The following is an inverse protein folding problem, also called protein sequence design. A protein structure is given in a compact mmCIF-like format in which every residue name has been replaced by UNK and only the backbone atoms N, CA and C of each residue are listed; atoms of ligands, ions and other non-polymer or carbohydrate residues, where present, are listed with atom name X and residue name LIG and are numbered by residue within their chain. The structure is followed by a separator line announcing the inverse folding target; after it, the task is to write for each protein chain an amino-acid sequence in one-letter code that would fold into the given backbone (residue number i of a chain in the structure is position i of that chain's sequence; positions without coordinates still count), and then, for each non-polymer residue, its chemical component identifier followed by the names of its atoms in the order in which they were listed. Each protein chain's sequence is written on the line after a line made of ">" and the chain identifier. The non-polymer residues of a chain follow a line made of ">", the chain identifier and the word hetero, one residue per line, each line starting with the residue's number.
data_IF_712559487584
#
_entry.id   IF_712559487584
#
_cell.length_a   1.000
_cell.length_b   1.000
_cell.length_c   1.000
_cell.angle_alpha   90.00
_cell.angle_beta   90.00
_cell.angle_gamma   90.00
#
_symmetry.space_group_name_H-M   'P 1'
#
loop_
_entity.id
_entity.type
_entity.pdbx_description
1 polymer ?
#
# COMPACT_ATOMS: atom_id res chain seq x y z
N UNK A 1 49.27 35.43 2.73
CA UNK A 1 48.57 35.79 4.01
C UNK A 1 47.84 34.52 4.16
N UNK A 2 48.15 33.76 5.51
CA UNK A 2 47.70 32.58 5.82
C UNK A 2 46.13 32.53 6.81
N UNK A 3 45.50 32.06 6.68
CA UNK A 3 44.15 31.90 7.53
C UNK A 3 44.78 30.95 8.91
N UNK A 4 44.76 31.77 9.44
CA UNK A 4 45.14 30.80 11.14
C UNK A 4 43.62 30.31 11.08
N UNK A 5 43.45 28.59 11.67
CA UNK A 5 42.20 28.46 12.47
C UNK A 5 42.83 28.33 13.80
N UNK A 6 42.00 28.84 14.50
CA UNK A 6 41.83 28.88 16.00
C UNK A 6 41.11 27.64 16.56
N UNK A 7 42.00 26.79 16.76
CA UNK A 7 41.56 25.64 17.59
C UNK A 7 41.44 25.91 19.42
N UNK A 8 40.12 25.90 19.67
CA UNK A 8 39.80 26.52 21.16
C UNK A 8 39.36 24.96 21.82
N UNK A 9 40.39 24.59 22.39
CA UNK A 9 40.79 23.00 22.83
C UNK A 9 39.23 23.31 24.16
N UNK A 10 38.77 22.07 24.75
CA UNK A 10 37.24 21.83 25.39
C UNK A 10 38.03 22.32 27.10
N UNK A 11 37.59 23.15 27.55
CA UNK A 11 37.04 24.00 29.04
C UNK A 11 37.34 25.75 29.09
N UNK A 12 35.79 26.01 28.96
CA UNK A 12 35.45 27.29 29.81
C UNK A 12 34.24 26.77 29.97
N UNK A 13 33.72 26.19 31.05
CA UNK A 13 31.81 26.22 32.11
C UNK A 13 32.53 26.84 33.07
N UNK A 14 32.08 28.11 33.51
CA UNK A 14 31.46 28.83 34.53
C UNK A 14 31.76 30.26 34.13
N UNK A 15 30.82 31.34 34.79
CA UNK A 15 30.32 32.46 34.70
C UNK A 15 30.51 33.52 33.66
N UNK A 16 28.98 33.47 33.61
CA UNK A 16 28.37 35.19 33.93
C UNK A 16 26.60 34.75 34.46
N UNK A 17 26.60 35.34 35.67
CA UNK A 17 25.22 35.58 35.75
C UNK A 17 24.71 36.78 35.63
N UNK A 18 23.58 36.61 35.15
CA UNK A 18 22.52 37.68 34.70
C UNK A 18 21.24 37.58 34.58
N UNK A 19 20.32 38.16 35.61
CA UNK A 19 19.25 38.68 36.35
C UNK A 19 18.40 38.05 35.73
N UNK A 20 16.96 36.74 35.94
CA UNK A 20 15.85 36.84 35.59
C UNK A 20 15.07 38.45 35.53
N UNK A 21 14.69 38.44 34.25
CA UNK A 21 13.41 39.36 33.85
C UNK A 21 13.10 38.59 32.59
N UNK A 22 11.40 38.07 32.63
CA UNK A 22 10.82 38.03 31.39
C UNK A 22 10.60 38.26 30.15
N UNK A 23 10.51 37.06 29.69
CA UNK A 23 10.16 36.79 27.83
C UNK A 23 11.54 36.28 27.39
N UNK A 24 12.44 35.33 27.24
CA UNK A 24 12.67 34.87 25.78
C UNK A 24 12.93 33.51 26.26
N UNK A 25 11.97 32.78 25.00
CA UNK A 25 12.59 31.09 24.92
C UNK A 25 13.41 31.00 23.81
N UNK A 26 14.78 31.39 24.39
CA UNK A 26 16.28 31.00 23.42
C UNK A 26 15.80 29.37 23.46
N UNK A 27 15.56 29.02 22.10
CA UNK A 27 15.61 27.92 21.50
C UNK A 27 17.33 27.73 20.85
N UNK A 28 18.10 27.18 21.34
CA UNK A 28 18.93 26.86 20.69
C UNK A 28 19.05 26.04 19.53
N UNK A 29 18.64 26.37 18.77
CA UNK A 29 18.64 25.49 17.08
C UNK A 29 20.09 24.68 16.86
N UNK A 30 20.29 23.78 16.85
CA UNK A 30 20.95 22.97 16.83
C UNK A 30 21.21 22.61 14.85
N UNK A 31 21.67 23.50 14.12
CA UNK A 31 21.83 22.80 12.75
C UNK A 31 23.35 22.19 12.42
N UNK A 32 23.04 21.15 12.34
CA UNK A 32 24.00 20.27 12.10
C UNK A 32 24.12 20.70 10.31
N UNK A 33 24.60 21.02 9.53
CA UNK A 33 25.16 21.28 8.47
C UNK A 33 26.52 20.09 7.96
N UNK A 34 26.33 19.34 6.71
CA UNK A 34 27.22 18.44 6.34
C UNK A 34 28.53 19.08 6.23
N UNK A 35 29.53 18.13 6.44
CA UNK A 35 30.86 18.44 5.99
C UNK A 35 31.10 17.29 4.53
N UNK A 36 31.98 18.28 3.54
CA UNK A 36 31.99 17.14 2.21
C UNK A 36 32.91 16.20 2.51
N UNK A 37 33.65 15.40 1.26
CA UNK A 37 33.71 14.23 1.11
C UNK A 37 35.31 14.24 1.13
N UNK A 38 36.24 14.11 2.77
CA UNK A 38 37.92 14.18 2.45
C UNK A 38 38.28 13.22 3.65
N UNK A 39 39.40 11.98 3.48
CA UNK A 39 39.64 11.13 3.80
C UNK A 39 40.07 11.58 5.41
N UNK A 40 39.29 10.43 6.18
CA UNK A 40 39.81 10.00 7.30
C UNK A 40 39.20 8.69 7.92
N UNK A 41 39.96 7.94 8.08
CA UNK A 41 38.83 6.28 8.43
C UNK A 41 38.61 5.92 9.58
N UNK A 42 37.43 6.82 9.84
CA UNK A 42 36.77 6.37 11.42
C UNK A 42 35.53 7.10 10.63
N UNK A 43 34.45 5.89 10.60
CA UNK A 43 33.33 6.08 9.92
C UNK A 43 32.31 7.21 11.43
N UNK A 44 31.90 8.47 10.66
CA UNK A 44 30.81 9.07 11.66
C UNK A 44 29.61 8.79 10.50
N UNK A 45 29.51 7.53 10.94
CA UNK A 45 27.90 7.60 10.79
C UNK A 45 27.27 8.29 12.10
N UNK A 46 27.03 9.82 11.78
CA UNK A 46 25.93 10.16 12.20
C UNK A 46 24.46 9.83 12.28
N UNK A 47 23.87 8.73 13.74
CA UNK A 47 23.12 8.91 13.62
C UNK A 47 22.50 9.65 14.27
N UNK A 48 20.59 9.99 14.43
CA UNK A 48 20.55 10.99 14.83
C UNK A 48 19.90 9.88 15.98
N UNK A 49 19.90 9.82 17.15
CA UNK A 49 18.87 9.11 18.20
C UNK A 49 18.46 10.54 18.76
N UNK A 50 17.47 11.18 18.47
CA UNK A 50 16.88 12.15 18.87
C UNK A 50 15.52 12.37 18.89
N UNK A 51 14.61 11.31 20.26
CA UNK A 51 13.52 11.57 20.52
C UNK A 51 13.46 13.30 20.90
N UNK A 52 12.14 14.02 20.98
CA UNK A 52 11.81 14.80 21.49
C UNK A 52 10.21 14.81 22.26
N UNK A 53 9.88 15.25 22.76
CA UNK A 53 10.11 16.00 24.21
C UNK A 53 10.17 15.71 25.19
N UNK A 54 11.51 15.56 26.31
CA UNK A 54 10.62 16.30 27.81
C UNK A 54 10.57 17.44 28.04
N UNK A 55 11.23 18.38 26.71
CA UNK A 55 11.01 19.68 26.73
C UNK A 55 12.28 20.51 26.12
N UNK A 56 13.26 20.07 25.88
CA UNK A 56 14.66 20.41 25.11
C UNK A 56 15.49 20.55 24.25
N UNK A 57 15.12 20.37 23.34
CA UNK A 57 15.32 20.01 21.58
C UNK A 57 14.39 20.40 21.08
N UNK A 58 14.64 21.15 19.62
CA UNK A 58 14.25 20.90 18.31
C UNK A 58 15.23 21.05 17.16
N UNK A 59 15.23 19.54 16.89
CA UNK A 59 16.15 18.97 15.58
C UNK A 59 15.11 19.38 14.74
N UNK A 60 15.32 20.10 13.55
CA UNK A 60 15.35 20.10 12.12
C UNK A 60 15.68 18.96 10.98
N UNK A 61 15.13 17.53 10.65
CA UNK A 61 15.90 16.98 10.01
C UNK A 61 16.60 17.95 8.22
N UNK A 62 17.32 17.55 8.45
CA UNK A 62 17.55 18.29 6.40
C UNK A 62 17.02 17.00 5.73
N UNK A 63 16.40 17.39 5.05
CA UNK A 63 15.72 16.84 3.60
C UNK A 63 16.88 16.38 2.89
N UNK A 64 16.90 14.82 3.49
CA UNK A 64 18.55 14.06 2.73
C UNK A 64 17.62 12.55 2.81
N UNK A 65 18.39 11.72 1.91
CA UNK A 65 18.15 10.38 1.85
C UNK A 65 19.12 9.66 2.93
N UNK A 66 20.21 10.50 3.70
CA UNK A 66 20.56 10.00 5.06
C UNK A 66 20.65 10.66 6.37
N UNK A 67 18.68 11.22 6.42
CA UNK A 67 18.06 11.53 7.67
C UNK A 67 17.57 10.67 8.15
N UNK A 68 17.47 10.27 9.72
CA UNK A 68 16.73 9.63 10.31
C UNK A 68 16.05 10.28 11.30
N UNK A 69 14.59 9.75 11.43
CA UNK A 69 13.99 10.62 12.02
C UNK A 69 13.14 9.40 12.94
N UNK A 70 13.42 9.14 14.55
CA UNK A 70 13.13 8.09 15.01
C UNK A 70 12.58 7.93 16.57
N UNK A 71 11.23 7.85 16.79
CA UNK A 71 10.49 8.15 17.94
C UNK A 71 10.91 7.03 18.53
N UNK A 72 10.98 6.35 19.98
CA UNK A 72 10.70 5.72 21.19
C UNK A 72 10.21 5.88 22.07
N UNK A 73 9.31 6.79 22.25
CA UNK A 73 8.40 7.15 23.37
C UNK A 73 7.19 7.43 22.27
N UNK A 74 6.28 8.55 23.44
CA UNK A 74 4.83 8.89 23.56
C UNK A 74 5.52 10.51 22.72
N UNK A 75 6.13 10.76 21.83
CA UNK A 75 6.33 12.00 21.43
C UNK A 75 5.44 12.18 20.20
N UNK A 76 5.34 13.66 20.05
CA UNK A 76 4.36 14.42 19.27
C UNK A 76 5.39 15.04 17.99
N UNK A 77 5.09 14.87 16.64
CA UNK A 77 5.77 15.64 16.11
C UNK A 77 4.70 16.40 15.25
N UNK A 78 5.24 17.41 14.60
CA UNK A 78 4.23 18.62 13.90
C UNK A 78 4.84 19.09 12.96
N UNK A 79 4.36 19.02 11.52
CA UNK A 79 4.62 20.02 10.85
C UNK A 79 4.21 21.41 10.80
N UNK A 80 4.53 22.57 10.89
CA UNK A 80 4.02 23.59 11.28
C UNK A 80 5.10 25.08 10.53
N UNK A 81 6.23 24.83 9.70
CA UNK A 81 6.93 25.69 8.97
C UNK A 81 7.77 26.78 9.97
N UNK A 82 8.83 26.61 9.86
CA UNK A 82 10.13 27.10 9.48
C UNK A 82 11.29 25.87 9.02
N UNK A 83 11.10 25.21 7.91
CA UNK A 83 11.94 24.04 7.23
C UNK A 83 11.35 22.58 7.79
N UNK A 84 9.80 22.24 7.85
CA UNK A 84 8.78 21.31 8.12
C UNK A 84 10.20 19.76 6.76
N UNK A 85 9.90 18.99 7.95
CA UNK A 85 10.47 17.97 6.67
C UNK A 85 9.53 17.35 5.79
N UNK A 86 10.46 17.17 4.22
CA UNK A 86 9.46 16.99 3.78
C UNK A 86 9.84 15.27 3.02
N UNK A 87 11.39 15.30 3.54
CA UNK A 87 12.31 13.82 2.97
C UNK A 87 12.95 13.40 3.96
N UNK A 88 12.63 12.39 4.47
CA UNK A 88 13.79 11.57 5.11
C UNK A 88 14.57 10.07 4.71
N UNK A 89 15.51 9.82 5.13
CA UNK A 89 15.83 8.37 4.93
C UNK A 89 15.59 7.43 5.61
N UNK A 90 15.06 7.62 7.06
CA UNK A 90 14.25 6.31 7.78
C UNK A 90 13.35 7.67 8.77
N UNK A 91 12.12 7.11 8.45
CA UNK A 91 11.25 7.01 9.74
C UNK A 91 10.54 6.17 10.43
N UNK A 92 11.45 5.84 11.77
CA UNK A 92 11.21 4.33 12.53
C UNK A 92 10.87 4.75 13.86
N UNK A 93 9.45 4.05 13.99
CA UNK A 93 9.20 4.13 15.64
C UNK A 93 10.01 2.63 16.37
N UNK A 94 10.62 3.08 17.26
CA UNK A 94 11.06 2.18 18.30
C UNK A 94 10.51 1.42 19.36
N UNK A 95 10.82 0.25 19.53
CA UNK A 95 10.42 -0.36 20.81
C UNK A 95 9.31 0.40 21.62
N UNK A 96 8.04 0.32 21.95
CA UNK A 96 7.04 0.94 23.12
C UNK A 96 6.89 2.33 22.85
N UNK A 97 7.06 2.55 21.74
CA UNK A 97 6.53 3.61 21.21
C UNK A 97 5.09 4.01 20.61
N UNK A 98 5.06 5.60 21.14
CA UNK A 98 3.18 5.71 21.15
C UNK A 98 3.73 7.31 20.59
N UNK A 99 4.01 7.23 19.23
CA UNK A 99 4.56 8.60 19.05
C UNK A 99 3.55 8.77 17.86
N UNK A 100 3.39 10.20 17.86
CA UNK A 100 2.47 10.96 16.89
C UNK A 100 3.00 11.70 15.64
N UNK A 101 2.98 11.29 14.71
CA UNK A 101 3.43 12.02 13.40
C UNK A 101 2.48 13.25 12.68
N UNK A 102 2.21 14.25 13.32
CA UNK A 102 1.27 15.20 12.33
C UNK A 102 1.87 15.76 11.12
N UNK A 103 1.89 15.45 10.00
CA UNK A 103 1.90 16.42 8.97
C UNK A 103 1.40 17.31 8.13
N UNK A 104 0.60 17.92 8.96
CA UNK A 104 -0.14 19.17 8.99
C UNK A 104 0.05 20.06 7.83
N UNK A 105 -0.69 19.07 6.42
CA UNK A 105 -0.66 19.69 5.07
C UNK A 105 1.08 19.57 4.52
N UNK A 106 2.12 19.08 5.43
CA UNK A 106 3.08 18.71 4.65
C UNK A 106 2.90 17.34 4.35
N UNK A 107 3.45 17.19 3.02
CA UNK A 107 3.84 15.69 2.31
C UNK A 107 5.30 15.50 2.73
N UNK A 108 5.20 13.97 3.31
CA UNK A 108 6.87 13.20 3.28
C UNK A 108 7.00 12.47 2.88
N UNK A 109 8.32 12.40 2.58
CA UNK A 109 9.07 11.14 1.69
C UNK A 109 9.93 10.66 2.48
N UNK A 110 9.61 9.08 2.69
CA UNK A 110 10.70 8.12 3.21
C UNK A 110 11.13 7.34 2.12
N UNK A 111 12.76 7.60 2.02
CA UNK A 111 13.58 6.90 1.31
C UNK A 111 14.20 5.97 1.60
N UNK A 112 13.98 5.61 2.77
CA UNK A 112 15.04 3.89 3.14
C UNK A 112 13.63 3.24 3.89
N UNK A 113 13.69 3.23 4.96
CA UNK A 113 12.51 2.45 6.29
C UNK A 113 11.82 2.86 7.18
N UNK A 114 10.77 3.20 6.64
CA UNK A 114 9.35 3.16 6.56
C UNK A 114 9.05 2.10 7.89
N UNK A 115 9.21 2.44 9.33
CA UNK A 115 9.40 1.13 9.95
C UNK A 115 8.59 1.69 11.57
N UNK A 116 7.96 0.62 12.14
CA UNK A 116 7.58 0.88 13.22
C UNK A 116 7.95 -1.01 13.88
N UNK A 117 8.87 -0.66 15.56
CA UNK A 117 8.94 -2.20 16.00
C UNK A 117 7.81 -2.69 16.58
N UNK A 118 7.40 -3.85 16.26
CA UNK A 118 6.21 -4.35 16.80
C UNK A 118 5.76 -4.39 18.49
N UNK A 119 4.58 -4.28 18.54
CA UNK A 119 4.06 -4.44 20.42
C UNK A 119 3.58 -2.86 20.90
N UNK A 120 3.47 -2.01 19.47
CA UNK A 120 2.89 -0.77 20.21
C UNK A 120 2.05 0.32 18.82
N UNK A 121 1.26 0.81 18.88
CA UNK A 121 0.65 1.61 17.59
C UNK A 121 0.89 3.21 17.52
N UNK A 122 2.22 3.47 17.27
CA UNK A 122 2.51 4.97 17.22
C UNK A 122 0.85 5.70 15.75
N UNK A 123 1.12 6.67 16.04
CA UNK A 123 0.02 7.34 14.72
C UNK A 123 0.73 8.33 13.75
N UNK A 124 0.24 8.00 12.46
CA UNK A 124 0.94 9.17 11.61
C UNK A 124 -0.55 9.71 10.91
N UNK A 125 -0.49 11.17 10.87
CA UNK A 125 -1.93 11.98 10.30
C UNK A 125 -1.56 13.29 9.86
N UNK A 126 -2.36 13.63 9.22
CA UNK A 126 -2.49 14.62 8.84
C UNK A 126 -2.98 16.08 10.26
N UNK A 127 -3.06 15.46 10.71
CA UNK A 127 -3.32 16.24 12.19
C UNK A 127 -4.37 17.32 11.69
N UNK A 128 -4.25 18.86 12.50
CA UNK A 128 -5.84 19.59 11.85
C UNK A 128 -5.61 20.76 10.83
N UNK A 129 -4.87 20.12 9.73
CA UNK A 129 -4.62 20.52 8.56
C UNK A 129 -5.81 20.73 7.61
N UNK A 130 -6.06 22.03 7.12
CA UNK A 130 -7.08 21.90 5.89
C UNK A 130 -6.61 21.56 4.47
N UNK A 131 -5.26 21.59 4.69
CA UNK A 131 -4.51 21.15 3.25
C UNK A 131 -4.15 19.00 3.24
N UNK A 132 -4.85 18.81 2.05
CA UNK A 132 -4.30 16.96 2.25
C UNK A 132 -2.96 17.21 2.05
N UNK A 133 -2.47 15.89 2.94
CA UNK A 133 -1.40 15.33 2.94
C UNK A 133 -0.82 14.27 2.23
N UNK A 134 0.22 13.53 1.62
CA UNK A 134 0.66 12.10 1.40
C UNK A 134 2.11 12.03 2.10
N UNK A 135 1.70 10.76 2.41
CA UNK A 135 3.05 9.54 3.36
C UNK A 135 3.68 8.87 2.36
N UNK A 136 4.62 9.09 1.63
CA UNK A 136 5.48 8.31 1.03
C UNK A 136 6.57 7.45 0.96
N UNK A 137 5.98 5.99 0.79
CA UNK A 137 7.19 5.26 0.85
C UNK A 137 8.15 4.88 -0.06
N UNK A 138 9.69 5.66 -0.39
CA UNK A 138 9.72 5.54 -1.75
C UNK A 138 11.23 4.83 -1.85
N UNK A 139 11.57 3.99 -0.59
CA UNK A 139 12.55 3.33 -0.81
C UNK A 139 12.22 2.01 0.41
N UNK A 140 13.51 1.30 0.76
CA UNK A 140 13.28 0.31 1.63
C UNK A 140 12.50 -0.79 1.55
N UNK A 141 12.86 -1.74 2.59
CA UNK A 141 11.68 -2.74 2.75
C UNK A 141 11.43 -2.61 4.50
N UNK A 142 9.86 -2.04 4.27
CA UNK A 142 9.25 -1.30 5.58
C UNK A 142 8.58 -2.27 5.70
N UNK A 143 7.90 -1.93 7.32
CA UNK A 143 7.17 -2.98 8.25
C UNK A 143 6.61 -1.94 9.25
N UNK A 144 5.12 -1.09 9.11
CA UNK A 144 4.31 -0.41 9.97
C UNK A 144 3.45 -0.65 10.23
N UNK A 145 3.83 -0.83 11.86
CA UNK A 145 2.76 -0.94 12.43
C UNK A 145 1.79 0.37 13.12
N UNK A 146 2.19 1.38 12.86
CA UNK A 146 1.47 2.69 12.79
C UNK A 146 0.43 2.61 12.16
N UNK A 147 -0.79 3.32 13.06
CA UNK A 147 -2.18 3.87 12.37
C UNK A 147 -1.41 4.99 11.61
N UNK A 148 -2.51 4.88 10.46
CA UNK A 148 -2.45 6.05 9.53
C UNK A 148 -3.50 6.82 9.51
N UNK A 149 -4.35 7.77 9.75
CA UNK A 149 -5.17 8.71 10.20
C UNK A 149 -5.51 9.78 9.34
N UNK A 150 -6.27 10.51 9.31
CA UNK A 150 -6.56 11.92 8.82
C UNK A 150 -5.83 13.07 9.56
N UNK A 151 -6.60 12.48 11.10
CA UNK A 151 -6.16 13.48 11.61
C UNK A 151 -7.05 14.65 12.24
N UNK A 152 -7.87 15.16 11.58
CA UNK A 152 -8.40 16.18 11.07
C UNK A 152 -9.77 16.75 9.95
N UNK A 153 -9.51 17.47 8.99
CA UNK A 153 -10.38 17.83 8.11
C UNK A 153 -9.87 17.50 6.67
N UNK A 154 -8.59 17.66 6.24
CA UNK A 154 -8.25 17.59 5.46
C UNK A 154 -7.42 15.45 5.38
N UNK A 155 -7.84 14.88 4.19
CA UNK A 155 -7.55 13.60 3.83
C UNK A 155 -6.17 13.36 3.76
N UNK A 156 -5.66 12.26 4.38
CA UNK A 156 -4.10 12.02 5.02
C UNK A 156 -3.78 10.64 3.65
N UNK A 157 -3.33 11.00 2.16
CA UNK A 157 -3.10 9.96 1.47
C UNK A 157 -1.86 8.81 1.66
N UNK A 158 -1.71 7.68 1.06
CA UNK A 158 -0.05 6.68 1.10
C UNK A 158 0.39 7.00 -0.50
N UNK A 159 1.48 6.76 -0.82
CA UNK A 159 1.92 6.06 -2.20
C UNK A 159 3.58 5.62 -1.37
N UNK A 160 3.20 4.72 -2.77
CA UNK A 160 4.57 3.97 -2.86
C UNK A 160 5.61 4.09 -4.01
N UNK A 161 6.48 4.32 -4.18
CA UNK A 161 7.45 4.60 -5.45
C UNK A 161 8.90 4.07 -5.24
N UNK A 162 9.52 3.33 -6.81
CA UNK A 162 10.46 2.54 -6.86
C UNK A 162 10.39 0.67 -6.55
N UNK A 163 11.00 0.33 -6.45
CA UNK A 163 11.14 -1.26 -6.18
C UNK A 163 10.68 -1.57 -4.76
N UNK A 164 9.65 -0.61 -3.69
CA UNK A 164 9.91 -0.99 -2.37
C UNK A 164 8.71 -2.02 -1.85
N UNK A 165 9.27 -2.90 -0.91
CA UNK A 165 8.03 -3.74 -0.04
C UNK A 165 7.69 -2.90 1.27
N UNK A 166 6.10 -2.59 1.55
CA UNK A 166 5.64 -1.55 2.44
C UNK A 166 4.88 -3.08 3.36
N UNK A 167 4.62 -3.48 4.26
CA UNK A 167 4.10 -4.03 5.23
C UNK A 167 3.27 -3.16 6.17
N UNK A 168 1.75 -3.14 6.00
CA UNK A 168 0.63 -2.84 6.95
C UNK A 168 -0.11 -3.27 7.90
N UNK A 169 0.58 -3.61 9.12
CA UNK A 169 -0.27 -3.91 10.27
C UNK A 169 -1.64 -3.19 10.93
N UNK A 170 -1.16 -1.56 10.76
CA UNK A 170 -1.97 -0.98 11.15
C UNK A 170 -3.47 -0.79 11.02
N UNK A 171 -4.66 -0.53 11.85
CA UNK A 171 -5.60 -0.37 11.14
C UNK A 171 -6.39 0.74 10.99
N UNK A 172 -6.09 1.52 9.73
CA UNK A 172 -5.84 2.69 8.88
C UNK A 172 -7.38 3.02 8.83
N UNK A 173 -7.33 4.58 9.08
CA UNK A 173 -8.10 5.17 8.74
C UNK A 173 -8.84 6.60 7.96
N UNK A 174 -7.69 7.00 7.57
CA UNK A 174 -7.21 7.38 6.02
C UNK A 174 -8.17 7.30 4.93
N UNK A 175 -8.61 8.62 4.93
CA UNK A 175 -9.73 8.77 4.00
C UNK A 175 -9.03 9.13 2.34
N UNK A 176 -8.05 9.54 2.51
CA UNK A 176 -7.29 9.85 1.19
C UNK A 176 -6.91 8.48 0.35
N UNK A 177 -6.80 8.62 -0.77
CA UNK A 177 -5.73 7.68 -1.50
C UNK A 177 -4.86 6.89 -1.55
N UNK A 178 -4.46 5.31 -1.82
CA UNK A 178 -3.51 4.88 -1.95
C UNK A 178 -3.09 4.56 -3.28
N UNK A 179 -1.75 5.17 -3.22
CA UNK A 179 -1.06 4.98 -5.18
C UNK A 179 -0.31 3.96 -5.26
N UNK A 180 -0.19 3.11 -5.59
CA UNK A 180 0.70 1.61 -5.46
C UNK A 180 1.82 1.65 -6.75
N UNK A 181 3.19 2.87 -6.85
CA UNK A 181 3.11 3.03 -8.12
C UNK A 181 4.78 2.15 -8.13
N UNK A 182 5.39 2.49 -9.37
CA UNK A 182 6.80 1.41 -9.91
C UNK A 182 6.30 -0.61 -9.48
N UNK A 183 7.48 -1.05 -9.38
CA UNK A 183 7.84 -2.10 -8.56
C UNK A 183 7.45 -2.34 -7.51
N UNK A 184 6.86 -1.67 -6.74
CA UNK A 184 6.45 -1.99 -5.50
C UNK A 184 5.29 -2.98 -5.03
N UNK A 185 5.52 -3.32 -3.74
CA UNK A 185 4.73 -4.07 -3.77
C UNK A 185 4.24 -3.46 -1.69
N UNK A 186 2.47 -3.48 -1.57
CA UNK A 186 1.79 -2.97 -0.18
C UNK A 186 1.41 -4.82 0.15
N UNK A 187 2.00 -5.01 1.07
CA UNK A 187 1.49 -6.02 2.27
C UNK A 187 0.16 -6.36 3.04
N UNK A 188 -0.87 -5.87 2.62
CA UNK A 188 -2.05 -5.79 3.58
C UNK A 188 -2.68 -6.75 4.46
N UNK A 189 -1.81 -6.53 5.91
CA UNK A 189 -1.46 -7.18 7.19
C UNK A 189 -2.87 -7.31 8.26
N UNK A 190 -4.32 -6.16 7.38
CA UNK A 190 -5.08 -5.63 8.58
C UNK A 190 -6.29 -5.60 7.11
N UNK A 191 -7.46 -5.97 7.67
CA UNK A 191 -8.65 -5.61 6.56
C UNK A 191 -9.05 -3.92 6.44
N UNK A 192 -8.28 -2.86 7.25
CA UNK A 192 -8.07 -1.39 6.70
C UNK A 192 -7.05 -1.11 6.97
N UNK A 193 -6.65 -1.95 6.35
CA UNK A 193 -5.00 -1.90 5.96
C UNK A 193 -4.56 -0.39 5.11
N UNK A 194 -5.73 -0.19 4.33
CA UNK A 194 -5.73 0.74 3.42
C UNK A 194 -6.61 1.81 3.05
N UNK A 195 -7.03 1.79 4.30
CA UNK A 195 -7.99 2.79 4.68
C UNK A 195 -9.19 3.10 4.05
N UNK A 196 -10.16 3.97 3.63
CA UNK A 196 -10.81 3.64 2.88
C UNK A 196 -11.31 4.30 1.73
N UNK A 197 -9.97 5.31 1.41
CA UNK A 197 -10.14 5.98 0.28
C UNK A 197 -9.82 5.05 -1.19
N UNK A 198 -9.77 5.43 -2.31
CA UNK A 198 -9.51 4.64 -3.76
C UNK A 198 -7.96 3.89 -3.54
N UNK A 199 -7.91 2.80 -4.22
CA UNK A 199 -6.55 2.63 -4.48
C UNK A 199 -6.12 2.48 -6.24
N UNK A 200 -5.40 2.83 -6.23
CA UNK A 200 -4.17 3.15 -7.50
C UNK A 200 -3.45 2.16 -7.72
N UNK A 201 -3.56 1.43 -8.34
CA UNK A 201 -2.64 1.03 -9.07
C UNK A 201 -1.56 1.27 -10.19
N UNK A 202 -0.26 1.74 -10.20
CA UNK A 202 0.31 2.44 -11.23
C UNK A 202 1.47 1.41 -11.36
N UNK A 203 1.22 0.10 -11.47
CA UNK A 203 2.55 -1.13 -11.43
C UNK A 203 3.02 -1.78 -10.85
N UNK A 204 2.16 -1.15 -9.43
CA UNK A 204 2.68 -2.08 -8.05
C UNK A 204 1.82 -3.21 -8.00
N UNK A 205 2.03 -3.17 -6.69
CA UNK A 205 1.63 -4.59 -6.84
C UNK A 205 0.59 -4.79 -4.99
N UNK A 206 -0.05 -5.43 -4.81
CA UNK A 206 -1.54 -5.68 -3.67
C UNK A 206 -0.99 -7.15 -3.33
N UNK A 207 -0.78 -7.60 -2.00
CA UNK A 207 -0.55 -9.20 -1.59
C UNK A 207 -1.27 -9.06 0.15
N UNK A 208 -1.84 -10.28 0.62
CA UNK A 208 -1.88 -10.44 1.51
C UNK A 208 -0.87 -10.85 2.12
N UNK A 209 -0.43 -10.25 4.07
CA UNK A 209 0.92 -10.54 4.46
C UNK A 209 0.92 -12.60 4.58
N UNK A 210 2.52 -12.31 4.55
CA UNK A 210 3.03 -14.12 4.06
C UNK A 210 2.75 -14.82 5.58
N UNK A 211 2.46 -14.14 6.70
CA UNK A 211 2.41 -15.32 7.82
C UNK A 211 0.91 -15.16 7.87
N UNK A 212 0.04 -15.03 7.47
CA UNK A 212 -1.46 -14.74 7.71
C UNK A 212 -1.83 -16.68 7.35
N UNK A 213 -2.49 -16.38 8.49
CA UNK A 213 -3.38 -18.24 7.71
C UNK A 213 -4.92 -18.01 8.28
N UNK A 214 -5.32 -16.54 7.79
CA UNK A 214 -6.51 -16.03 7.37
C UNK A 214 -6.91 -15.55 6.37
N UNK A 215 -7.74 -15.26 5.26
CA UNK A 215 -7.88 -14.67 4.23
C UNK A 215 -8.00 -12.65 4.54
N UNK A 216 -7.41 -12.34 3.83
CA UNK A 216 -7.43 -10.40 4.00
C UNK A 216 -8.50 -10.10 3.33
N UNK A 217 -10.04 -9.14 3.54
CA UNK A 217 -10.25 -8.46 2.95
C UNK A 217 -10.40 -6.95 2.75
N UNK A 218 -9.89 -6.60 1.94
CA UNK A 218 -10.17 -4.90 1.54
C UNK A 218 -11.66 -4.48 0.62
N UNK A 219 -11.98 -3.70 1.74
CA UNK A 219 -13.18 -2.82 0.96
C UNK A 219 -12.82 -2.15 0.00
N UNK A 220 -11.57 -1.46 -0.18
CA UNK A 220 -11.20 -0.17 -1.41
C UNK A 220 -11.78 -0.46 -2.85
N UNK A 221 -12.09 0.45 -3.39
CA UNK A 221 -12.26 0.74 -4.53
C UNK A 221 -11.22 0.54 -5.32
N UNK A 222 -10.92 -0.34 -6.10
CA UNK A 222 -9.04 -0.18 -7.22
C UNK A 222 -9.28 0.12 -8.36
N UNK A 223 -8.34 0.84 -8.98
CA UNK A 223 -7.69 1.37 -10.26
C UNK A 223 -6.81 1.73 -10.83
N UNK A 224 -6.40 1.68 -12.37
CA UNK A 224 -5.67 1.51 -12.81
C UNK A 224 -4.46 0.51 -13.50
N UNK A 225 -3.80 0.10 -13.37
CA UNK A 225 -2.75 -1.46 -13.46
C UNK A 225 -1.55 -1.97 -13.00
N UNK A 226 -1.94 -3.37 -12.70
CA UNK A 226 -0.82 -3.48 -11.72
C UNK A 226 -1.41 -5.35 -11.61
N UNK A 227 -0.66 -5.49 -9.97
CA UNK A 227 -0.50 -6.98 -9.47
C UNK A 227 -1.22 -7.56 -8.70
N UNK A 228 -2.30 -8.26 -8.26
CA UNK A 228 -2.90 -8.82 -7.39
C UNK A 228 -2.48 -10.41 -6.95
N UNK A 229 -1.02 -10.21 -5.91
CA UNK A 229 -0.65 -11.50 -6.06
C UNK A 229 -0.80 -12.11 -4.53
N UNK A 230 -2.13 -12.85 -4.14
CA UNK A 230 -1.90 -13.45 -2.90
C UNK A 230 -0.97 -14.39 -2.27
N UNK A 231 -0.33 -14.15 -1.44
CA UNK A 231 0.68 -14.76 -1.19
C UNK A 231 0.37 -16.25 -0.44
N UNK A 232 -0.07 -16.39 0.56
CA UNK A 232 -0.64 -17.68 1.94
C UNK A 232 -2.07 -18.12 1.35
N UNK A 233 -3.00 -16.70 1.63
CA UNK A 233 -4.48 -17.16 2.01
C UNK A 233 -4.95 -16.52 0.95
N UNK A 234 -6.23 -16.49 0.68
CA UNK A 234 -6.75 -16.09 -0.66
C UNK A 234 -7.20 -14.37 -0.43
N UNK A 235 -7.08 -13.02 -1.19
CA UNK A 235 -7.45 -12.17 -1.05
C UNK A 235 -8.86 -11.54 -1.73
N UNK A 236 -9.32 -11.34 -1.11
CA UNK A 236 -10.72 -10.79 -1.18
C UNK A 236 -10.73 -8.87 -1.80
N UNK A 237 -11.49 -8.55 -2.38
CA UNK A 237 -11.96 -7.44 -2.71
C UNK A 237 -13.40 -7.36 -3.11
N UNK A 238 -13.28 -6.84 -2.10
CA UNK A 238 -15.12 -6.08 -1.85
C UNK A 238 -15.16 -4.73 -2.24
N UNK A 239 -14.02 -4.08 -2.73
CA UNK A 239 -14.81 -2.80 -3.67
C UNK A 239 -14.82 -3.12 -5.28
N UNK A 240 -14.95 -1.70 -5.87
CA UNK A 240 -15.46 -2.41 -7.14
C UNK A 240 -13.66 -2.10 -7.70
N UNK A 241 -13.53 -2.85 -9.07
CA UNK A 241 -12.38 -3.08 -9.85
C UNK A 241 -13.03 -1.69 -10.53
N UNK A 242 -12.38 -0.54 -11.25
CA UNK A 242 -12.65 0.44 -12.15
C UNK A 242 -12.04 0.60 -13.48
N UNK A 243 -12.17 1.25 -14.29
CA UNK A 243 -11.39 2.07 -15.59
C UNK A 243 -11.38 0.92 -16.12
N UNK A 244 -9.92 1.05 -17.41
CA UNK A 244 -9.34 0.34 -17.91
C UNK A 244 -8.13 -0.23 -18.26
N UNK A 245 -7.52 0.00 -17.07
CA UNK A 245 -6.14 -0.64 -16.74
C UNK A 245 -5.88 -2.23 -16.47
N UNK A 246 -5.16 -2.65 -16.55
CA UNK A 246 -4.94 -4.21 -16.83
C UNK A 246 -4.29 -4.75 -15.04
N UNK A 247 -5.00 -5.61 -15.04
CA UNK A 247 -4.95 -6.33 -13.89
C UNK A 247 -4.24 -7.47 -13.86
N UNK A 248 -3.18 -8.24 -13.26
CA UNK A 248 -2.95 -9.45 -13.43
C UNK A 248 -2.97 -9.60 -11.69
N UNK A 249 -3.22 -11.61 -11.96
CA UNK A 249 -3.52 -12.25 -10.71
C UNK A 249 -2.46 -13.17 -11.00
N UNK A 250 -1.24 -13.03 -9.75
CA UNK A 250 -0.19 -13.78 -10.19
C UNK A 250 0.35 -14.36 -8.55
N UNK A 251 0.61 -15.49 -8.06
CA UNK A 251 0.65 -16.68 -6.85
C UNK A 251 1.88 -16.07 -6.64
N UNK A 252 2.21 -15.03 -5.41
CA UNK A 252 3.55 -14.90 -5.06
C UNK A 252 4.56 -15.95 -3.82
N UNK A 253 3.38 -17.03 -3.34
CA UNK A 253 3.53 -18.16 -2.81
C UNK A 253 3.81 -19.77 -3.46
N UNK A 254 4.93 -20.26 -2.68
CA UNK A 254 5.04 -21.71 -3.60
C UNK A 254 3.71 -22.60 -3.18
N UNK A 255 3.36 -22.15 -2.03
CA UNK A 255 1.95 -23.41 -1.19
C UNK A 255 0.52 -23.21 -1.36
N UNK A 256 0.10 -24.02 -2.31
CA UNK A 256 -1.64 -24.18 -2.40
C UNK A 256 -1.71 -23.05 -3.62
N UNK A 257 -3.02 -23.27 -4.37
CA UNK A 257 -3.59 -22.59 -4.97
C UNK A 257 -4.54 -21.56 -4.04
N UNK A 258 -4.11 -20.62 -3.94
CA UNK A 258 -4.65 -19.26 -3.67
C UNK A 258 -5.66 -18.79 -4.50
N UNK A 259 -6.23 -17.72 -3.98
CA UNK A 259 -7.66 -17.40 -4.49
C UNK A 259 -7.50 -15.57 -4.45
N UNK A 260 -7.92 -14.74 -5.31
CA UNK A 260 -8.12 -13.53 -5.40
C UNK A 260 -9.73 -13.86 -5.44
N UNK A 261 -10.50 -13.14 -4.83
CA UNK A 261 -11.77 -13.34 -4.73
C UNK A 261 -12.85 -11.90 -4.98
N UNK A 262 -13.88 -11.48 -5.80
CA UNK A 262 -13.49 -10.02 -6.12
C UNK A 262 -15.57 -10.51 -5.71
N UNK A 263 -15.54 -9.03 -4.82
CA UNK A 263 -17.12 -9.00 -4.61
C UNK A 263 -17.61 -7.51 -4.45
N UNK A 264 -16.94 -6.18 -5.29
CA UNK A 264 -17.73 -5.80 -5.71
C UNK A 264 -18.12 -5.41 -7.22
N UNK A 265 -19.23 -4.35 -6.70
CA UNK A 265 -19.86 -4.44 -8.71
C UNK A 265 -19.27 -3.50 -9.05
N UNK A 266 -18.46 -4.67 -10.58
CA UNK A 266 -17.36 -4.11 -11.60
C UNK A 266 -17.81 -4.01 -12.65
N UNK A 267 -19.33 -3.45 -12.85
CA UNK A 267 -19.79 -2.70 -14.30
C UNK A 267 -18.93 -1.62 -14.53
N UNK A 268 -18.24 -0.77 -13.57
CA UNK A 268 -17.54 0.08 -14.18
C UNK A 268 -16.02 0.14 -14.90
N UNK A 269 -15.71 -1.77 -14.94
CA UNK A 269 -14.52 -2.16 -14.97
C UNK A 269 -14.45 -2.30 -16.94
N UNK A 270 -13.46 -1.57 -17.80
CA UNK A 270 -13.64 -1.91 -19.07
C UNK A 270 -12.22 -2.66 -19.37
N UNK A 271 -11.21 -2.48 -18.20
CA UNK A 271 -9.76 -2.87 -18.67
C UNK A 271 -10.10 -4.56 -19.06
N UNK A 272 -8.71 -4.97 -18.39
CA UNK A 272 -8.14 -6.27 -18.67
C UNK A 272 -7.47 -7.08 -17.41
N UNK A 273 -8.09 -8.13 -17.20
CA UNK A 273 -8.19 -8.78 -15.94
C UNK A 273 -7.30 -10.58 -16.31
N UNK A 274 -6.35 -10.51 -16.47
CA UNK A 274 -5.35 -11.84 -17.02
C UNK A 274 -4.83 -12.49 -15.36
N UNK A 275 -5.66 -13.78 -15.45
CA UNK A 275 -4.88 -14.66 -14.77
C UNK A 275 -3.78 -15.92 -14.64
N UNK A 276 -2.53 -15.36 -14.33
CA UNK A 276 -1.56 -15.94 -14.83
C UNK A 276 -0.97 -16.95 -13.44
N UNK A 277 -1.69 -17.27 -12.79
CA UNK A 277 -1.45 -18.61 -11.67
C UNK A 277 -2.05 -19.00 -10.61
N UNK A 278 -3.07 -19.59 -10.13
CA UNK A 278 -4.28 -19.89 -9.60
C UNK A 278 -5.83 -19.24 -9.62
N UNK A 279 -6.48 -19.25 -8.85
CA UNK A 279 -7.94 -18.98 -9.51
C UNK A 279 -8.39 -16.93 -8.69
N UNK A 280 -9.20 -17.21 -9.78
CA UNK A 280 -9.87 -15.77 -9.83
C UNK A 280 -11.61 -15.90 -9.46
N UNK A 281 -12.26 -15.94 -8.82
CA UNK A 281 -13.22 -16.02 -7.65
C UNK A 281 -14.38 -15.20 -7.68
N UNK A 282 -15.51 -15.35 -8.64
CA UNK A 282 -16.69 -14.38 -8.41
C UNK A 282 -17.24 -14.30 -7.61
N UNK A 283 -17.63 -13.39 -6.55
CA UNK A 283 -18.23 -13.85 -5.13
C UNK A 283 -19.89 -14.10 -5.55
N UNK A 284 -20.53 -12.89 -6.64
CA UNK A 284 -21.43 -12.41 -7.18
C UNK A 284 -21.59 -12.36 -8.52
N UNK A 285 -22.49 -12.06 -9.27
CA UNK A 285 -23.12 -11.87 -10.66
C UNK A 285 -22.53 -10.49 -10.94
N UNK A 286 -22.51 -9.33 -9.85
CA UNK A 286 -21.95 -8.17 -9.77
C UNK A 286 -20.28 -7.75 -10.20
N UNK A 287 -19.81 -9.17 -9.42
CA UNK A 287 -18.20 -9.17 -9.51
C UNK A 287 -17.68 -9.29 -11.44
N UNK A 288 -18.64 -9.84 -12.16
CA UNK A 288 -18.05 -9.79 -13.80
C UNK A 288 -18.42 -8.19 -14.14
N UNK A 289 -17.93 -8.24 -15.24
CA UNK A 289 -18.07 -6.83 -16.48
C UNK A 289 -18.26 -7.16 -17.91
N UNK A 290 -19.37 -7.13 -18.32
CA UNK A 290 -19.80 -6.96 -19.59
C UNK A 290 -18.64 -6.29 -21.01
N UNK A 291 -18.07 -5.00 -20.08
CA UNK A 291 -17.23 -3.90 -20.93
C UNK A 291 -15.67 -4.76 -20.75
N UNK A 292 -15.14 -5.43 -19.87
CA UNK A 292 -13.93 -6.08 -19.55
C UNK A 292 -13.67 -7.17 -20.13
N UNK A 293 -12.18 -7.14 -20.35
CA UNK A 293 -11.52 -8.32 -20.81
C UNK A 293 -11.13 -9.35 -19.81
N UNK A 294 -11.39 -10.95 -19.81
CA UNK A 294 -11.29 -11.75 -19.12
C UNK A 294 -10.47 -12.69 -19.58
N UNK A 295 -9.26 -13.33 -19.14
CA UNK A 295 -8.18 -13.75 -19.47
C UNK A 295 -7.60 -14.80 -18.11
N UNK A 296 -8.03 -16.05 -18.87
CA UNK A 296 -7.56 -17.35 -17.92
C UNK A 296 -6.39 -18.00 -18.98
N UNK A 297 -4.98 -17.76 -18.51
CA UNK A 297 -4.00 -18.02 -19.58
C UNK A 297 -2.98 -19.05 -19.43
N UNK A 298 -3.20 -19.84 -18.37
CA UNK A 298 -2.12 -20.92 -17.68
C UNK A 298 -2.74 -22.42 -17.31
N UNK A 299 -2.55 -23.83 -17.39
CA UNK A 299 -3.02 -24.54 -17.02
C UNK A 299 -3.18 -24.38 -15.72
N UNK A 300 -4.24 -25.43 -14.60
CA UNK A 300 -4.45 -25.15 -13.38
C UNK A 300 -4.98 -24.10 -12.70
N UNK A 301 -5.37 -22.80 -13.41
CA UNK A 301 -5.69 -21.46 -13.43
C UNK A 301 -7.28 -22.13 -13.41
N UNK A 302 -8.14 -21.51 -12.72
CA UNK A 302 -10.05 -21.54 -13.13
C UNK A 302 -10.37 -19.84 -12.79
N UNK A 303 -11.70 -19.81 -13.14
CA UNK A 303 -12.86 -18.72 -12.68
C UNK A 303 -13.56 -20.10 -12.14
N UNK A 304 -14.11 -18.99 -11.35
CA UNK A 304 -15.13 -19.39 -10.08
C UNK A 304 -16.23 -18.62 -10.19
N UNK A 305 -17.30 -19.45 -10.74
CA UNK A 305 -18.97 -18.51 -10.37
C UNK A 305 -18.94 -19.37 -8.52
N UNK A 306 -19.01 -18.15 -7.79
CA UNK A 306 -19.12 -18.12 -6.47
C UNK A 306 -20.62 -18.44 -6.04
N UNK A 307 -21.85 -18.19 -6.85
CA UNK A 307 -23.07 -17.73 -6.66
C UNK A 307 -24.56 -18.12 -7.43
N UNK A 308 -25.11 -18.61 -7.77
CA UNK A 308 -26.50 -18.53 -8.55
C UNK A 308 -26.11 -17.05 -9.28
N UNK A 309 -26.16 -17.09 -10.71
CA UNK A 309 -26.58 -15.94 -11.35
C UNK A 309 -26.35 -15.90 -12.77
N UNK A 310 -26.48 -14.39 -13.25
CA UNK A 310 -25.92 -14.60 -14.63
C UNK A 310 -24.71 -13.51 -14.68
N UNK A 311 -23.67 -14.24 -14.92
CA UNK A 311 -22.25 -13.52 -15.05
C UNK A 311 -21.93 -12.67 -16.94
N UNK A 312 -21.14 -11.82 -16.84
CA UNK A 312 -21.00 -11.05 -18.24
C UNK A 312 -19.59 -10.73 -18.07
N UNK A 313 -19.18 -11.30 -18.64
CA UNK A 313 -17.49 -11.68 -19.38
C UNK A 313 -17.65 -10.77 -20.63
N UNK A 314 -17.44 -9.51 -20.40
CA UNK A 314 -17.67 -9.05 -22.04
C UNK A 314 -16.63 -9.30 -22.99
N UNK A 315 -15.83 -9.50 -23.04
CA UNK A 315 -14.52 -10.84 -23.75
C UNK A 315 -13.65 -11.60 -22.80
N UNK A 316 -14.06 -12.83 -23.30
CA UNK A 316 -12.93 -14.17 -22.84
C UNK A 316 -11.92 -14.42 -23.65
N UNK A 317 -10.77 -14.60 -23.12
CA UNK A 317 -9.69 -15.61 -23.82
C UNK A 317 -9.13 -16.33 -22.63
N UNK A 318 -8.74 -17.73 -23.20
CA UNK A 318 -8.43 -18.72 -22.43
C UNK A 318 -7.41 -19.92 -23.29
N UNK A 319 -6.37 -20.95 -23.22
CA UNK A 319 -6.32 -21.68 -23.18
C UNK A 319 -6.97 -23.15 -23.39
N UNK A 320 -6.51 -24.32 -23.79
CA UNK A 320 -7.09 -25.73 -23.60
C UNK A 320 -7.10 -25.97 -22.06
N UNK A 321 -6.36 -25.77 -21.17
CA UNK A 321 -5.65 -25.59 -20.00
C UNK A 321 -6.26 -25.14 -18.99
N UNK A 322 -6.96 -23.93 -19.45
CA UNK A 322 -8.11 -23.52 -18.35
C UNK A 322 -9.39 -23.61 -18.04
N UNK A 323 -10.10 -23.38 -17.02
CA UNK A 323 -11.26 -23.79 -16.94
C UNK A 323 -12.18 -22.78 -16.11
N UNK A 324 -13.99 -22.40 -16.30
CA UNK A 324 -14.55 -21.98 -15.60
C UNK A 324 -15.57 -23.06 -14.69
N UNK A 325 -15.75 -23.18 -13.54
CA UNK A 325 -16.52 -23.87 -13.21
C UNK A 325 -17.49 -22.88 -12.23
N UNK A 326 -18.64 -23.63 -12.32
CA UNK A 326 -20.01 -23.06 -11.07
C UNK A 326 -19.23 -23.72 -9.85
N UNK A 327 -19.17 -22.47 -8.99
CA UNK A 327 -18.90 -22.81 -7.28
C UNK A 327 -19.86 -22.69 -6.25
N UNK A 328 -21.38 -22.20 -7.06
CA UNK A 328 -22.21 -21.96 -5.96
C UNK A 328 -23.22 -23.42 -4.99
N UNK A 329 -21.93 -24.79 -6.03
CA UNK A 329 -22.52 -25.94 -4.93
C UNK A 329 -24.30 -26.93 -5.63
N UNK A 330 -24.98 -25.64 -5.80
CA UNK A 330 -26.27 -26.28 -6.62
C UNK A 330 -26.83 -25.16 -7.25
N UNK A 331 -27.54 -25.20 -8.44
CA UNK A 331 -28.56 -24.18 -9.32
C UNK A 331 -27.92 -24.26 -10.45
N UNK A 332 -28.09 -22.97 -11.55
CA UNK A 332 -27.37 -22.96 -13.10
C UNK A 332 -26.91 -22.05 -13.33
N UNK A 333 -25.70 -21.39 -13.37
CA UNK A 333 -25.32 -20.18 -14.12
C UNK A 333 -25.70 -19.76 -15.34
N UNK A 334 -25.72 -18.42 -16.05
CA UNK A 334 -25.41 -18.19 -16.95
C UNK A 334 -24.38 -17.63 -17.45
N UNK A 335 -23.60 -17.83 -18.68
CA UNK A 335 -22.64 -17.06 -18.74
C UNK A 335 -22.79 -16.60 -20.28
N UNK A 336 -22.76 -15.27 -19.51
CA UNK A 336 -23.08 -14.04 -20.91
C UNK A 336 -21.62 -13.62 -21.94
N UNK A 337 -21.26 -14.01 -22.49
CA UNK A 337 -20.03 -13.94 -23.50
C UNK A 337 -20.31 -12.73 -24.61
N UNK A 338 -18.89 -11.57 -24.93
CA UNK A 338 -19.14 -10.94 -26.35
C UNK A 338 -19.40 -9.52 -26.30
N UNK A 339 -19.98 -9.15 -25.05
CA UNK A 339 -20.64 -7.74 -24.94
C UNK A 339 -19.70 -6.41 -24.96
N UNK A 340 -18.28 -6.74 -24.99
CA UNK A 340 -17.31 -6.00 -25.78
C UNK A 340 -17.63 -5.77 -27.00
N UNK A 341 -18.08 -6.59 -28.15
CA UNK A 341 -18.52 -6.43 -29.19
C UNK A 341 -16.78 -6.50 -29.68
N UNK A 342 -15.76 -6.79 -29.70
CA UNK A 342 -14.40 -6.90 -30.24
C UNK A 342 -14.70 -8.41 -30.79
N UNK A 343 -12.90 -8.74 -31.08
CA UNK A 343 -12.65 -9.93 -31.87
C UNK A 343 -11.65 -11.20 -30.37
N UNK A 344 -11.83 -10.36 -29.34
CA UNK A 344 -11.63 -10.77 -28.13
C UNK A 344 -11.61 -11.93 -27.51
N UNK A 345 -12.89 -12.82 -28.42
CA UNK A 345 -13.62 -13.93 -27.31
C UNK A 345 -12.87 -15.07 -28.21
N UNK A 346 -11.78 -15.65 -28.00
CA UNK A 346 -10.89 -16.59 -28.37
C UNK A 346 -10.71 -17.69 -26.70
N UNK A 347 -11.95 -17.89 -26.17
CA UNK A 347 -11.70 -19.47 -25.21
C UNK A 347 -11.53 -21.04 -26.01
N UNK A 348 -10.78 -21.65 -25.28
CA UNK A 348 -10.38 -22.91 -25.76
C UNK A 348 -10.62 -23.93 -24.51
N UNK A 349 -10.78 -23.01 -23.41
CA UNK A 349 -10.50 -24.28 -21.71
C UNK A 349 -12.42 -24.65 -21.65
N UNK A 350 -12.28 -25.50 -20.35
CA UNK A 350 -13.42 -26.53 -20.21
C UNK A 350 -14.55 -24.89 -19.83
N UNK A 351 -16.00 -25.68 -19.96
CA UNK A 351 -17.19 -24.80 -19.02
C UNK A 351 -17.68 -25.41 -18.94
N UNK A 352 -17.88 -25.52 -16.98
CA UNK A 352 -18.92 -26.80 -16.91
C UNK A 352 -19.37 -26.98 -15.21
N UNK A 353 -19.46 -28.26 -14.55
CA UNK A 353 -19.75 -28.50 -13.58
C UNK A 353 -18.59 -28.71 -12.23
N UNK A 354 -18.85 -28.54 -11.20
CA UNK A 354 -17.63 -28.03 -10.91
C UNK A 354 -16.21 -28.98 -10.64
N UNK A 355 -15.03 -28.76 -10.02
CA UNK A 355 -13.62 -29.12 -10.12
C UNK A 355 -14.13 -30.63 -8.90
N UNK A 356 -15.39 -30.96 -8.42
CA UNK A 356 -15.23 -31.68 -7.35
C UNK A 356 -16.72 -32.22 -7.42
N UNK A 357 -17.64 -33.16 -9.21
CA UNK A 357 -18.40 -34.05 -8.95
C UNK A 357 -19.49 -34.31 -8.54
N UNK A 358 -20.17 -33.00 -8.46
CA UNK A 358 -21.37 -32.59 -7.79
C UNK A 358 -22.34 -32.58 -9.11
N UNK A 359 -23.07 -33.39 -9.38
CA UNK A 359 -24.06 -33.70 -10.23
C UNK A 359 -25.02 -32.80 -10.02
N UNK A 360 -25.14 -31.20 -10.94
CA UNK A 360 -26.33 -30.82 -10.90
C UNK A 360 -26.35 -29.26 -10.86
N UNK A 361 -24.67 -28.70 -11.06
CA UNK A 361 -24.29 -27.18 -11.33
C UNK A 361 -23.73 -27.55 -13.06
N UNK A 362 -24.86 -26.98 -13.46
CA UNK A 362 -24.63 -26.04 -15.18
C UNK A 362 -24.23 -25.11 -14.89
N UNK A 363 -23.53 -24.63 -16.59
CA UNK A 363 -23.39 -23.41 -17.19
C UNK A 363 -23.96 -23.35 -18.21
N UNK A 364 -24.84 -22.47 -18.52
CA UNK A 364 -25.08 -22.43 -19.98
C UNK A 364 -24.86 -20.97 -20.37
N UNK A 365 -24.01 -21.25 -21.44
CA UNK A 365 -23.40 -20.13 -21.77
C UNK A 365 -24.10 -19.14 -22.82
N UNK A 366 -24.63 -18.20 -23.38
CA UNK A 366 -25.18 -17.50 -24.02
C UNK A 366 -24.59 -16.31 -24.55
N UNK A 367 -24.38 -15.89 -26.09
CA UNK A 367 -23.72 -15.20 -26.76
C UNK A 367 -24.28 -13.79 -26.83
N UNK A 368 -23.81 -12.98 -26.49
CA UNK A 368 -23.98 -11.54 -26.39
C UNK A 368 -23.18 -10.92 -27.65
N UNK A 369 -23.59 -9.63 -28.24
CA UNK A 369 -22.78 -8.96 -29.05
C UNK A 369 -22.44 -9.87 -30.40
N UNK A 370 -21.23 -8.77 -31.35
CA UNK A 370 -21.32 -9.49 -32.41
C UNK A 370 -19.70 -9.56 -32.38
N UNK A 371 -18.91 -10.24 -31.34
CA UNK A 371 -17.51 -10.54 -31.07
C UNK A 371 -17.60 -12.16 -31.92
N UNK A 372 -16.68 -12.84 -31.64
CA UNK A 372 -16.90 -14.10 -31.97
C UNK A 372 -16.76 -15.01 -31.37
#
# INVERSE_FOLDING_TARGET
>A
MGNKMITMGAAVFAAVGLAAAGHAQAATIYQFTGQTPGTTTTPVTGVFTGGFNDGTAYVTPTNSSNSYLQFNATNTYTATDDGSVTSVGQLTFGTGSLATVALNGTSLTDSGNLGSISGTTPIIENGSSTTAATLTNSGGNSSLSAVIQDGGPASLSLATSGSAYLRLFGANTYTGGTTIGGSSTIEADNNSALGTGLVTLNGGTISDASSHSISTTLANNIAGSGTLSPYNVNLTLNGSLTGSGTFQRIQAGGQQPNSVFLGGNNSGFTGTMSVISGALRFIGASSSSASALWIDNVGGNYFSLGAVGTYQLGGLQGSTAGAIYNGAGSGSDILTLGGRNDTLDNYSGSIGGGNNGSNGANISVVKTGTGT
#
